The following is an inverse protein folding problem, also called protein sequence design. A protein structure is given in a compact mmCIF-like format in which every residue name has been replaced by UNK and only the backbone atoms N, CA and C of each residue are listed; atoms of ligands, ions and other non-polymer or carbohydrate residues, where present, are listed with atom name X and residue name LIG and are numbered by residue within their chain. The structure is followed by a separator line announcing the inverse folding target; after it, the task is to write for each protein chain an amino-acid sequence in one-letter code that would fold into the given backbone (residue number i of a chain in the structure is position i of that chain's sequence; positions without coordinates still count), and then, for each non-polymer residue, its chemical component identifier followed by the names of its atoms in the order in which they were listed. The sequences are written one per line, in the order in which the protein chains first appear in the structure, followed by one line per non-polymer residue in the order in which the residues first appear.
data_IF_844053810832
#
_entry.id   IF_844053810832
#
_cell.length_a   1.000
_cell.length_b   1.000
_cell.length_c   1.000
_cell.angle_alpha   90.00
_cell.angle_beta   90.00
_cell.angle_gamma   90.00
#
_symmetry.space_group_name_H-M   'P 1'
#
loop_
_entity.id
_entity.type
_entity.pdbx_description
1 polymer ?
#
# COMPACT_ATOMS: atom_id res chain seq x y z
N UNK A 1 -5.58 0.59 14.33
CA UNK A 1 -4.71 0.01 13.30
C UNK A 1 -5.66 0.71 12.28
N UNK A 2 -6.69 -0.41 12.15
CA UNK A 2 -7.29 0.19 10.61
C UNK A 2 -7.40 1.56 10.67
N UNK A 3 -8.09 2.55 11.40
CA UNK A 3 -7.89 3.97 11.35
C UNK A 3 -7.22 4.75 10.82
N UNK A 4 -5.56 4.36 11.02
CA UNK A 4 -4.53 4.51 10.56
C UNK A 4 -4.57 4.51 9.10
N UNK A 5 -4.44 3.43 8.66
CA UNK A 5 -4.72 3.20 7.07
C UNK A 5 -5.69 3.55 6.52
N UNK A 6 -7.02 3.97 6.86
CA UNK A 6 -8.03 4.60 6.60
C UNK A 6 -7.66 6.42 5.91
N UNK A 7 -7.32 6.90 7.39
CA UNK A 7 -6.94 8.09 7.22
C UNK A 7 -5.79 8.45 6.37
N UNK A 8 -4.69 7.81 6.12
CA UNK A 8 -3.69 7.44 5.15
C UNK A 8 -4.13 8.06 3.40
N UNK A 9 -5.11 7.05 3.18
CA UNK A 9 -5.49 7.03 1.61
C UNK A 9 -6.34 8.42 2.03
N UNK A 10 -7.09 8.84 2.29
CA UNK A 10 -7.38 10.32 2.62
C UNK A 10 -6.91 11.22 1.49
N UNK A 11 -5.40 11.36 1.51
CA UNK A 11 -4.47 12.04 1.24
C UNK A 11 -4.27 11.41 -0.07
N UNK A 12 -4.45 10.06 -0.86
CA UNK A 12 -4.18 10.08 -2.21
C UNK A 12 -5.09 10.78 -3.01
N UNK A 13 -5.03 11.98 -3.57
CA UNK A 13 -5.63 11.85 -4.87
C UNK A 13 -6.12 11.35 -6.28
N UNK A 14 -7.08 11.10 -6.33
CA UNK A 14 -7.73 10.08 -7.53
C UNK A 14 -6.70 9.96 -8.61
N UNK A 15 -5.69 11.17 -8.88
CA UNK A 15 -5.14 10.74 -9.91
C UNK A 15 -4.02 9.63 -9.82
N UNK A 16 -3.78 9.91 -8.58
CA UNK A 16 -2.40 8.43 -8.52
C UNK A 16 -2.64 7.28 -8.88
N UNK A 17 -4.12 7.04 -8.31
CA UNK A 17 -4.87 5.74 -8.60
C UNK A 17 -4.68 5.30 -10.59
N UNK A 18 -5.04 6.45 -10.80
CA UNK A 18 -4.95 6.45 -12.61
C UNK A 18 -4.08 5.50 -13.30
N UNK A 19 -2.50 5.76 -12.55
CA UNK A 19 -1.63 5.50 -12.86
C UNK A 19 -1.09 4.23 -12.53
N UNK A 20 0.34 3.32 -12.51
CA UNK A 20 0.48 2.38 -12.80
C UNK A 20 0.96 1.90 -11.58
N UNK A 21 1.67 0.99 -11.32
CA UNK A 21 2.28 0.75 -9.37
C UNK A 21 3.21 1.68 -9.15
N UNK A 22 3.92 2.44 -10.15
CA UNK A 22 5.32 2.60 -9.94
C UNK A 22 4.92 4.42 -9.51
N UNK A 23 3.74 5.12 -9.69
CA UNK A 23 2.87 6.16 -9.92
C UNK A 23 2.16 6.49 -8.47
N UNK A 24 1.77 5.13 -7.88
CA UNK A 24 0.92 4.94 -6.43
C UNK A 24 2.43 4.72 -5.35
N UNK A 25 3.25 3.97 -5.65
CA UNK A 25 4.86 3.83 -4.64
C UNK A 25 5.33 5.25 -4.72
N UNK A 26 5.45 6.03 -5.51
CA UNK A 26 6.14 7.75 -5.72
C UNK A 26 4.84 8.60 -5.14
N UNK A 27 3.52 8.57 -5.05
CA UNK A 27 2.82 9.13 -4.28
C UNK A 27 3.01 8.74 -3.18
N UNK A 28 3.06 7.60 -2.83
CA UNK A 28 2.77 7.14 -1.56
C UNK A 28 4.24 7.64 -0.81
N UNK A 29 5.22 7.56 -1.52
CA UNK A 29 6.36 7.67 -1.02
C UNK A 29 6.60 9.11 -0.42
N UNK A 30 6.31 9.96 -1.44
CA UNK A 30 6.24 11.53 -1.07
C UNK A 30 5.33 12.08 -0.48
N UNK A 31 4.81 11.32 0.53
CA UNK A 31 3.89 11.81 1.83
C UNK A 31 4.65 11.78 2.73
N UNK A 32 3.66 11.71 3.92
CA UNK A 32 3.74 11.51 5.42
C UNK A 32 3.75 10.51 5.88
N UNK A 33 3.22 9.42 4.98
CA UNK A 33 2.56 7.76 4.93
C UNK A 33 4.03 7.46 5.52
N UNK A 34 4.99 7.20 4.87
CA UNK A 34 6.00 5.97 5.69
C UNK A 34 6.59 6.52 6.74
N UNK A 35 6.71 7.41 7.19
CA UNK A 35 7.27 8.10 8.52
C UNK A 35 5.98 7.70 9.46
N UNK A 36 4.73 8.13 9.16
CA UNK A 36 3.65 7.77 10.22
C UNK A 36 3.61 5.72 10.67
N UNK A 37 4.31 5.24 9.44
CA UNK A 37 3.52 3.76 9.37
C UNK A 37 5.07 3.51 10.40
N UNK A 38 6.30 3.87 10.36
CA UNK A 38 7.50 3.73 10.88
C UNK A 38 7.36 4.04 12.50
N UNK A 39 6.36 5.56 12.42
CA UNK A 39 6.56 5.85 14.12
C UNK A 39 5.10 5.00 15.07
N UNK A 40 4.50 4.35 13.62
CA UNK A 40 3.37 3.52 14.53
C UNK A 40 3.73 2.39 14.97
N UNK A 41 4.69 1.99 14.39
CA UNK A 41 5.73 0.27 14.74
C UNK A 41 4.73 -0.10 13.68
N UNK A 42 3.72 0.08 12.64
CA UNK A 42 3.72 -1.17 12.09
C UNK A 42 4.20 -1.37 10.68
N UNK A 43 5.38 -0.91 10.22
CA UNK A 43 6.00 -0.66 8.87
C UNK A 43 6.93 -2.02 9.64
N UNK A 44 7.28 -2.42 10.76
CA UNK A 44 7.94 -3.18 11.68
C UNK A 44 7.66 -4.46 11.53
N UNK A 45 6.01 -5.07 11.56
CA UNK A 45 5.67 -6.18 11.60
C UNK A 45 5.47 -7.17 10.14
N UNK A 46 6.02 -7.41 9.24
CA UNK A 46 6.00 -7.99 7.95
C UNK A 46 5.92 -9.70 7.95
N UNK A 47 5.38 -10.16 9.12
CA UNK A 47 5.08 -11.74 8.99
C UNK A 47 6.63 -12.59 9.17
N UNK A 48 7.46 -12.11 8.82
CA UNK A 48 9.19 -12.69 8.14
C UNK A 48 9.07 -12.58 6.98
N UNK A 49 8.51 -11.89 6.19
CA UNK A 49 8.63 -11.57 4.46
C UNK A 49 9.85 -10.95 4.17
N UNK A 50 10.19 -9.84 4.75
CA UNK A 50 10.77 -8.89 4.28
C UNK A 50 9.86 -7.12 3.91
N UNK A 51 8.74 -7.50 3.37
CA UNK A 51 7.80 -6.42 3.03
C UNK A 51 6.44 -7.27 3.68
N UNK A 52 5.52 -5.91 3.60
CA UNK A 52 3.61 -6.15 3.67
C UNK A 52 3.61 -5.61 2.25
N UNK A 53 2.20 -6.89 2.04
CA UNK A 53 1.68 -6.48 0.45
C UNK A 53 0.45 -5.18 0.45
N UNK A 54 0.31 -4.66 -0.19
CA UNK A 54 -0.54 -3.67 -0.36
C UNK A 54 -1.20 -3.77 -1.56
N UNK A 55 -2.27 -4.24 -1.59
CA UNK A 55 -3.19 -4.65 -2.92
C UNK A 55 -4.42 -2.91 -3.06
N UNK A 56 -4.19 -2.52 -4.38
CA UNK A 56 -4.82 -1.33 -4.86
C UNK A 56 -5.70 -2.06 -6.04
N UNK A 57 -7.35 -1.46 -5.38
CA UNK A 57 -8.20 -2.38 -6.54
C UNK A 57 -9.05 -1.17 -7.02
N UNK A 58 -9.30 -0.60 -8.41
CA UNK A 58 -9.83 0.01 -8.56
C UNK A 58 -11.24 -0.31 -8.50
N UNK A 59 -12.12 0.66 -8.14
CA UNK A 59 -13.65 0.10 -8.21
C UNK A 59 -14.45 0.05 -9.55
N UNK A 60 -15.02 -0.78 -10.18
CA UNK A 60 -15.53 -0.49 -10.84
C UNK A 60 -14.90 -0.97 -12.33
N UNK A 61 -13.77 -1.35 -12.34
CA UNK A 61 -12.80 -1.69 -13.10
C UNK A 61 -12.27 -3.12 -12.88
N UNK A 62 -10.85 -3.19 -13.88
CA UNK A 62 -10.31 -4.36 -14.10
C UNK A 62 -8.54 -3.77 -13.58
N UNK A 63 -8.78 -2.41 -13.22
CA UNK A 63 -7.45 -1.93 -12.66
C UNK A 63 -6.87 -2.56 -11.43
N UNK A 64 -5.90 -3.04 -11.01
CA UNK A 64 -5.46 -3.04 -10.02
C UNK A 64 -3.62 -2.83 -10.02
N UNK A 65 -2.87 -2.62 -8.89
CA UNK A 65 -1.70 -2.88 -8.71
C UNK A 65 -1.29 -3.00 -7.28
N UNK A 66 -0.10 -4.05 -7.01
CA UNK A 66 0.01 -4.38 -5.62
C UNK A 66 2.04 -3.89 -5.99
N UNK A 67 1.77 -3.32 -3.97
CA UNK A 67 2.94 -2.90 -3.84
C UNK A 67 3.93 -3.36 -2.63
N UNK A 68 4.55 -3.50 -2.40
CA UNK A 68 5.82 -3.57 -1.32
C UNK A 68 5.87 -2.78 -0.27
N UNK A 69 5.66 -2.76 0.84
CA UNK A 69 5.84 -1.98 1.84
C UNK A 69 7.11 -2.80 2.94
N UNK A 70 8.13 -1.76 2.85
CA UNK A 70 9.50 -2.40 3.30
C UNK A 70 9.15 -2.05 5.06
N UNK A 71 10.04 -2.49 6.09
CA UNK A 71 10.14 -2.28 7.20
C UNK A 71 10.77 -0.76 7.65
N UNK A 72 11.30 0.18 6.74
CA UNK A 72 11.21 1.77 6.87
C UNK A 72 10.12 2.51 6.38
N UNK A 73 9.08 1.97 6.27
CA UNK A 73 7.73 2.58 5.56
C UNK A 73 7.05 2.75 3.93
N UNK A 74 8.24 2.47 3.56
CA UNK A 74 8.31 2.60 1.83
C UNK A 74 7.84 1.86 1.14
N UNK A 75 7.44 2.29 0.03
CA UNK A 75 6.68 1.52 -0.70
C UNK A 75 7.31 1.21 -2.38
N UNK A 76 7.48 -0.21 -2.66
CA UNK A 76 7.91 -0.46 -3.42
C UNK A 76 6.94 -0.72 -4.79
N UNK A 77 7.14 -0.42 -6.13
CA UNK A 77 6.13 -0.77 -6.69
C UNK A 77 6.52 -2.65 -7.23
N UNK A 78 5.25 -3.04 -7.34
CA UNK A 78 5.65 -4.67 -7.31
C UNK A 78 5.20 -5.62 -8.96
N UNK A 79 3.70 -5.18 -8.90
CA UNK A 79 3.08 -5.32 -10.12
C UNK A 79 1.68 -4.47 -10.14
N UNK A 80 1.80 -4.38 -11.92
CA UNK A 80 0.35 -3.28 -12.58
C UNK A 80 -0.80 -4.66 -12.54
N UNK A 81 -1.15 -5.41 -11.48
CA UNK A 81 -2.10 -6.14 -11.02
C UNK A 81 -1.80 -6.40 -9.11
N UNK A 82 -3.12 -7.01 -9.01
CA UNK A 82 -2.78 -7.84 -7.68
C UNK A 82 -2.83 -9.14 -7.91
N UNK A 83 -1.30 -9.37 -7.17
CA UNK A 83 -0.76 -11.25 -7.98
C UNK A 83 -0.72 -11.96 -6.49
N UNK A 84 -1.13 -11.68 -5.38
CA UNK A 84 -1.11 -11.88 -4.17
C UNK A 84 -2.27 -12.38 -3.71
N UNK A 85 -2.56 -13.54 -4.08
CA UNK A 85 -4.41 -14.57 -3.88
C UNK A 85 -4.83 -14.70 -2.64
N UNK A 86 -3.63 -14.59 -1.76
CA UNK A 86 -4.07 -14.72 -0.47
C UNK A 86 -3.18 -13.44 0.78
N UNK A 87 -3.72 -12.81 0.76
CA UNK A 87 -3.09 -11.83 1.79
C UNK A 87 -3.47 -12.31 3.06
N UNK A 88 -2.23 -12.05 4.19
CA UNK A 88 -1.86 -12.46 5.48
C UNK A 88 -2.60 -11.30 6.01
N UNK A 89 -4.44 -11.64 6.56
CA UNK A 89 -5.14 -10.47 7.20
C UNK A 89 -4.09 -9.79 8.30
N UNK A 90 -3.34 -10.03 9.22
CA UNK A 90 -2.78 -9.82 10.02
C UNK A 90 -1.38 -8.57 9.72
N UNK A 91 -0.75 -8.76 8.73
CA UNK A 91 0.57 -7.48 8.18
C UNK A 91 0.17 -7.18 6.92
N UNK A 92 -0.24 -8.15 5.62
CA UNK A 92 -0.97 -7.42 4.18
C UNK A 92 -2.32 -6.67 4.25
N UNK A 93 -2.44 -5.75 3.65
CA UNK A 93 -3.43 -5.07 3.29
C UNK A 93 -4.15 -4.94 1.75
N UNK A 94 -5.78 -4.89 1.56
CA UNK A 94 -6.14 -4.44 0.58
C UNK A 94 -6.94 -3.79 0.54
N UNK A 95 -6.98 -2.46 -0.70
CA UNK A 95 -8.03 -1.55 -0.43
C UNK A 95 -8.64 -1.18 -2.02
N UNK A 96 -10.08 -0.96 -1.74
CA UNK A 96 -10.70 -0.53 -2.84
C UNK A 96 -10.75 1.26 -2.97
N UNK A 97 -9.79 1.65 -4.03
CA UNK A 97 -10.41 2.89 -4.53
C UNK A 97 -11.58 3.00 -5.23
#
# INVERSE_FOLDING_TARGET
MKKLLITLFALFSINAFAGNAQNIADAFNASNTPAELVKSGWAGNDGGKGYKVLQVIVKGSSKAAELHIDNNGKATAAFDSAKTAKLNADVDYQMTA
#
